data_IF_145558641747
#
_entry.id   IF_145558641747
#
_cell.length_a   1.000
_cell.length_b   1.000
_cell.length_c   1.000
_cell.angle_alpha   90.00
_cell.angle_beta   90.00
_cell.angle_gamma   90.00
#
_symmetry.space_group_name_H-M   'P 1'
#
loop_
_entity.id
_entity.type
_entity.pdbx_description
1 polymer ?
#
# COMPACT_ATOMS: atom_id res chain seq x y z
N UNK A 1 47.35 -2.60 11.05
CA UNK A 1 46.77 -1.30 10.80
C UNK A 1 45.11 -2.24 11.06
N UNK A 2 44.70 -1.85 12.26
CA UNK A 2 43.41 -1.95 12.17
C UNK A 2 42.67 -1.14 12.88
N UNK A 3 41.77 -0.57 12.32
CA UNK A 3 40.46 0.53 12.95
C UNK A 3 39.33 0.47 12.71
N UNK A 4 38.81 -0.58 14.14
CA UNK A 4 37.41 -0.68 14.52
C UNK A 4 36.70 0.78 14.58
N UNK A 5 35.80 0.81 13.64
CA UNK A 5 34.40 1.15 14.59
C UNK A 5 34.56 1.95 16.41
N UNK A 6 33.86 2.82 16.28
CA UNK A 6 33.27 3.73 17.02
C UNK A 6 32.48 5.06 16.71
N UNK A 7 31.50 5.47 16.89
CA UNK A 7 30.50 4.92 17.79
C UNK A 7 29.30 6.02 17.41
N UNK A 8 27.96 5.73 16.83
CA UNK A 8 26.60 6.60 16.74
C UNK A 8 25.88 7.23 18.23
N UNK A 9 27.05 7.48 19.09
CA UNK A 9 26.18 7.53 20.16
C UNK A 9 26.71 9.67 20.26
N UNK A 10 26.93 10.16 20.13
CA UNK A 10 27.46 11.40 19.80
C UNK A 10 26.73 12.02 18.86
N UNK A 11 26.01 11.75 17.76
CA UNK A 11 25.22 12.69 16.94
C UNK A 11 23.85 12.34 18.02
N UNK A 12 23.63 11.50 18.80
CA UNK A 12 22.01 11.50 19.55
C UNK A 12 22.48 12.70 20.70
N UNK A 13 23.66 13.12 21.30
CA UNK A 13 23.81 13.93 22.54
C UNK A 13 23.33 15.38 21.90
N UNK A 14 23.74 15.74 20.78
CA UNK A 14 23.48 16.96 20.04
C UNK A 14 22.22 17.97 19.95
N UNK A 15 21.50 16.70 19.07
CA UNK A 15 19.98 17.40 18.80
C UNK A 15 18.73 17.61 19.94
N UNK A 16 19.34 16.82 20.96
CA UNK A 16 18.78 16.93 22.27
C UNK A 16 18.70 18.44 22.93
N UNK A 17 19.62 19.28 22.49
CA UNK A 17 20.09 20.41 23.33
C UNK A 17 19.35 21.81 22.69
N UNK A 18 18.73 21.65 21.58
CA UNK A 18 18.40 22.62 20.73
C UNK A 18 16.60 22.91 20.93
N UNK A 19 16.25 21.77 21.92
CA UNK A 19 14.88 22.10 22.17
C UNK A 19 14.63 22.28 23.52
N UNK A 20 15.40 23.15 24.23
CA UNK A 20 15.41 23.31 25.76
C UNK A 20 13.90 23.91 26.25
N UNK A 21 12.79 23.76 25.56
CA UNK A 21 11.84 24.25 26.39
C UNK A 21 10.26 23.05 26.18
N UNK A 22 10.42 22.32 27.48
CA UNK A 22 9.06 21.49 27.41
C UNK A 22 7.77 21.58 27.09
N UNK A 23 7.83 23.43 27.14
CA UNK A 23 6.50 24.17 27.07
C UNK A 23 6.37 24.43 25.65
N UNK A 24 7.40 24.73 24.36
CA UNK A 24 6.95 24.30 23.44
C UNK A 24 6.58 23.24 22.64
N UNK A 25 7.09 22.00 23.12
CA UNK A 25 7.00 20.89 23.15
C UNK A 25 5.81 20.33 23.43
N UNK A 26 5.39 20.47 24.29
CA UNK A 26 4.12 20.60 24.57
C UNK A 26 2.65 21.10 23.64
N UNK A 27 2.66 22.25 23.85
CA UNK A 27 1.86 23.39 22.81
C UNK A 27 2.10 22.45 21.79
N UNK A 28 3.29 22.10 20.88
CA UNK A 28 3.04 21.63 19.30
C UNK A 28 2.61 19.95 19.53
N UNK A 29 2.56 19.80 20.39
CA UNK A 29 1.82 18.33 20.75
C UNK A 29 0.58 18.59 20.45
N UNK A 30 -0.46 18.96 22.03
CA UNK A 30 -1.38 19.58 22.03
C UNK A 30 -2.02 20.24 20.76
N UNK A 31 -1.53 20.81 19.89
CA UNK A 31 -1.78 21.46 18.44
C UNK A 31 -2.13 19.94 17.59
N UNK A 32 -0.85 19.23 17.50
CA UNK A 32 -0.92 17.72 16.66
C UNK A 32 -1.72 17.50 16.95
N UNK A 33 -2.21 16.89 17.93
CA UNK A 33 -3.72 16.23 18.53
C UNK A 33 -4.47 16.75 18.17
N UNK A 34 -4.87 18.04 17.73
CA UNK A 34 -6.01 18.73 17.64
C UNK A 34 -6.10 18.57 15.91
N UNK A 35 -5.05 18.50 15.16
CA UNK A 35 -5.38 18.13 13.69
C UNK A 35 -5.58 16.87 13.48
N UNK A 36 -4.77 15.91 14.08
CA UNK A 36 -5.36 14.69 13.84
C UNK A 36 -6.76 14.47 14.56
N UNK A 37 -7.23 15.05 15.47
CA UNK A 37 -8.66 14.63 15.97
C UNK A 37 -9.82 15.28 14.89
N UNK A 38 -8.88 16.26 14.38
CA UNK A 38 -9.95 16.46 12.84
C UNK A 38 -10.49 15.72 11.79
N UNK A 39 -9.10 15.01 11.43
CA UNK A 39 -8.87 14.33 10.05
C UNK A 39 -9.16 12.89 9.78
N UNK A 40 -9.10 11.85 11.45
CA UNK A 40 -9.28 10.68 11.36
C UNK A 40 -10.28 10.21 12.70
N UNK A 41 -10.55 9.16 12.80
CA UNK A 41 -11.70 8.65 13.59
C UNK A 41 -10.65 8.00 14.57
N UNK A 42 -9.55 8.48 14.90
CA UNK A 42 -8.56 7.54 16.06
C UNK A 42 -8.63 8.29 17.50
N UNK A 43 -9.83 8.99 17.92
CA UNK A 43 -9.90 9.62 19.21
C UNK A 43 -9.91 9.04 20.16
N UNK A 44 -9.91 7.48 20.49
CA UNK A 44 -9.60 6.89 21.31
C UNK A 44 -8.02 6.16 21.94
N UNK A 45 -7.05 6.17 21.04
CA UNK A 45 -5.64 6.01 21.04
C UNK A 45 -4.73 6.78 21.20
N UNK A 46 -4.94 8.28 20.69
CA UNK A 46 -4.26 9.07 20.81
C UNK A 46 -4.19 10.00 22.17
N UNK A 47 -5.33 10.06 23.12
CA UNK A 47 -5.57 10.69 24.66
C UNK A 47 -4.32 9.85 25.31
N UNK A 48 -4.24 8.35 25.15
CA UNK A 48 -3.58 7.61 26.42
C UNK A 48 -1.84 7.60 25.72
N UNK A 49 -1.28 8.26 24.48
CA UNK A 49 -0.27 7.79 24.02
C UNK A 49 1.13 8.74 24.74
N UNK A 50 1.82 8.63 25.10
CA UNK A 50 3.16 9.30 25.54
C UNK A 50 3.71 10.41 23.86
N UNK A 51 4.37 11.00 24.78
CA UNK A 51 4.89 12.23 23.83
C UNK A 51 6.07 11.58 23.12
N UNK A 52 6.60 10.13 23.54
CA UNK A 52 7.91 9.31 23.20
C UNK A 52 6.89 8.54 22.20
N UNK A 53 5.75 8.17 22.08
CA UNK A 53 4.89 7.42 21.37
C UNK A 53 4.56 7.85 19.72
N UNK A 54 3.70 9.11 20.29
CA UNK A 54 3.92 10.31 19.36
C UNK A 54 4.93 10.86 18.52
N UNK A 55 5.74 10.81 19.42
CA UNK A 55 7.32 11.07 17.83
C UNK A 55 7.41 10.27 17.18
N UNK A 56 7.24 8.40 17.96
CA UNK A 56 7.68 7.49 17.44
C UNK A 56 6.55 7.12 15.78
N UNK A 57 5.41 7.43 16.25
CA UNK A 57 4.28 7.39 15.11
C UNK A 57 4.69 8.52 14.25
N UNK A 58 4.99 9.59 14.43
CA UNK A 58 5.92 10.76 13.46
C UNK A 58 6.67 10.09 12.46
N UNK A 59 7.74 9.59 13.23
CA UNK A 59 9.22 8.96 12.74
C UNK A 59 9.14 7.95 11.84
N UNK A 60 8.45 7.06 12.34
CA UNK A 60 8.13 5.45 11.53
C UNK A 60 7.00 5.80 10.63
N UNK A 61 6.73 6.96 10.16
CA UNK A 61 5.72 6.43 8.97
C UNK A 61 6.39 6.11 7.82
N UNK A 62 5.90 5.44 7.02
CA UNK A 62 6.74 5.02 6.05
C UNK A 62 5.89 5.72 4.46
N UNK A 63 6.93 7.14 4.19
CA UNK A 63 6.91 7.80 3.23
C UNK A 63 7.75 7.52 1.74
N UNK A 64 6.60 7.86 0.98
CA UNK A 64 7.07 8.72 -0.62
C UNK A 64 7.37 9.31 -0.58
N UNK A 65 9.19 9.87 -1.23
CA UNK A 65 9.23 10.89 -0.89
C UNK A 65 10.63 10.92 -2.43
N UNK A 66 10.52 11.83 -2.89
CA UNK A 66 12.06 12.49 -3.96
C UNK A 66 12.77 13.07 -3.57
N UNK A 67 12.94 13.51 -1.96
CA UNK A 67 13.94 14.18 -1.62
C UNK A 67 14.01 15.16 -2.39
N UNK A 68 14.53 16.40 -1.74
CA UNK A 68 14.64 17.59 -1.79
C UNK A 68 13.23 18.48 -1.11
N UNK A 69 12.76 19.27 -1.53
CA UNK A 69 11.56 20.05 -0.81
C UNK A 69 10.48 19.13 -1.59
N UNK A 70 10.27 17.97 -2.25
CA UNK A 70 9.36 17.13 -2.47
C UNK A 70 8.35 17.16 -1.79
N UNK A 71 7.24 16.86 -1.98
CA UNK A 71 6.06 16.61 -1.41
C UNK A 71 6.06 15.40 -0.47
N UNK A 72 5.80 14.69 0.85
CA UNK A 72 5.92 14.02 1.54
C UNK A 72 5.13 12.99 1.36
N UNK A 73 4.80 11.88 0.75
CA UNK A 73 3.30 11.32 0.92
C UNK A 73 3.81 9.88 1.87
N UNK A 74 2.71 10.17 2.43
CA UNK A 74 2.76 9.20 3.73
C UNK A 74 1.76 7.55 3.14
N UNK A 75 2.48 6.12 3.40
CA UNK A 75 1.93 5.31 2.91
C UNK A 75 0.78 5.06 3.98
N UNK A 76 0.08 5.67 4.81
CA UNK A 76 -0.84 5.37 5.46
C UNK A 76 -2.18 6.15 4.41
N UNK A 77 -1.54 7.07 3.89
CA UNK A 77 -2.97 7.33 2.85
C UNK A 77 -3.18 6.37 1.78
N UNK A 78 -2.39 5.18 1.39
CA UNK A 78 -3.01 4.25 1.11
C UNK A 78 -3.79 2.90 1.91
N UNK A 79 -3.13 3.07 2.83
CA UNK A 79 -4.22 2.33 3.99
C UNK A 79 -5.64 2.92 4.05
N UNK A 80 -5.46 3.76 4.29
CA UNK A 80 -7.22 4.51 4.92
C UNK A 80 -7.78 4.44 3.52
N UNK A 81 -7.36 3.99 2.08
CA UNK A 81 -8.01 4.35 1.58
C UNK A 81 -8.62 2.93 1.08
N UNK A 82 -7.94 1.56 1.32
CA UNK A 82 -7.79 0.58 1.33
C UNK A 82 -8.80 0.38 2.52
N UNK A 83 -9.24 0.57 3.44
CA UNK A 83 -10.05 0.80 4.59
C UNK A 83 -11.64 1.45 4.23
N UNK A 84 -11.59 2.87 3.89
CA UNK A 84 -12.80 2.91 3.14
C UNK A 84 -13.53 2.05 1.97
N UNK A 85 -12.81 1.41 0.89
CA UNK A 85 -13.01 0.90 -0.11
C UNK A 85 -14.06 -0.06 0.92
N UNK A 86 -13.41 -1.68 1.88
CA UNK A 86 -13.54 -2.33 2.75
C UNK A 86 -15.12 -1.35 2.72
N UNK A 87 -14.97 -0.57 3.71
CA UNK A 87 -16.30 0.05 4.54
C UNK A 87 -17.35 0.01 3.37
N UNK A 88 -17.23 0.51 2.60
CA UNK A 88 -18.35 1.21 1.58
C UNK A 88 -18.78 -0.16 0.68
N UNK A 89 -17.68 -1.34 0.66
CA UNK A 89 -18.49 -2.50 0.28
C UNK A 89 -19.38 -3.07 1.45
N UNK A 90 -18.80 -3.21 2.62
CA UNK A 90 -19.87 -3.48 3.57
C UNK A 90 -20.82 -2.97 3.88
N UNK A 91 -20.82 -1.62 3.42
CA UNK A 91 -22.28 -0.51 3.57
C UNK A 91 -23.20 -0.78 2.82
N UNK A 92 -23.07 -1.53 1.60
CA UNK A 92 -24.40 -1.56 0.78
C UNK A 92 -25.50 -2.44 1.71
N UNK A 93 -26.89 -1.70 1.45
CA UNK A 93 -27.93 -2.82 2.05
C UNK A 93 -28.36 -3.43 1.60
N UNK A 94 -27.97 -4.33 0.61
CA UNK A 94 -28.84 -4.87 -0.31
C UNK A 94 -27.56 -6.44 -0.88
N UNK A 95 -26.48 -6.07 -0.41
CA UNK A 95 -25.44 -7.31 0.09
C UNK A 95 -25.50 -7.89 0.86
N UNK A 96 -26.43 -9.06 1.58
CA UNK A 96 -25.98 -9.60 2.70
C UNK A 96 -25.36 -10.88 2.49
N UNK A 97 -23.81 -10.42 1.26
CA UNK A 97 -23.00 -11.65 0.85
C UNK A 97 -21.54 -11.43 1.07
N UNK A 98 -20.82 -10.82 1.88
CA UNK A 98 -19.44 -10.47 2.04
C UNK A 98 -19.16 -12.05 2.58
N UNK A 99 -18.93 -12.70 2.46
CA UNK A 99 -18.80 -14.30 2.94
C UNK A 99 -17.33 -14.42 3.60
N UNK A 100 -16.91 -15.06 4.42
CA UNK A 100 -15.67 -15.27 4.28
C UNK A 100 -15.15 -15.66 3.37
N UNK A 101 -13.71 -15.13 3.17
CA UNK A 101 -12.96 -15.60 1.88
C UNK A 101 -13.40 -14.71 0.62
N UNK A 102 -13.89 -13.58 0.59
CA UNK A 102 -14.11 -12.59 -0.37
C UNK A 102 -13.25 -11.72 -0.38
N UNK A 103 -12.34 -11.88 -1.30
CA UNK A 103 -10.69 -10.79 -1.64
C UNK A 103 -11.20 -9.82 -2.79
N UNK A 104 -10.71 -8.66 -2.52
CA UNK A 104 -10.73 -7.72 -3.89
C UNK A 104 -9.45 -8.04 -4.29
N UNK A 105 -9.27 -8.18 -5.90
CA UNK A 105 -7.84 -8.50 -6.51
C UNK A 105 -7.96 -7.79 -7.59
N UNK A 106 -6.44 -6.55 -7.93
CA UNK A 106 -6.21 -5.79 -8.63
C UNK A 106 -4.97 -6.02 -9.19
N UNK A 107 -4.84 -5.80 -10.59
CA UNK A 107 -3.62 -6.14 -11.50
C UNK A 107 -3.13 -4.80 -11.55
N UNK A 108 -1.72 -4.48 -11.62
CA UNK A 108 -1.17 -3.79 -11.30
C UNK A 108 -0.49 -3.74 -13.06
N UNK A 109 -0.38 -2.26 -13.43
CA UNK A 109 0.00 -2.12 -14.68
C UNK A 109 1.40 -2.87 -14.66
N UNK A 110 1.49 -2.92 -16.38
CA UNK A 110 2.87 -3.87 -16.85
C UNK A 110 3.42 -2.79 -17.46
N UNK A 111 4.31 -3.12 -17.73
CA UNK A 111 5.55 -2.36 -18.80
C UNK A 111 5.24 -2.44 -20.55
N UNK A 112 5.20 -1.20 -21.18
CA UNK A 112 4.48 -1.33 -22.73
C UNK A 112 5.91 -1.04 -23.41
N UNK A 113 6.27 -1.97 -24.32
CA UNK A 113 7.43 -1.79 -25.19
C UNK A 113 6.89 -0.99 -26.29
N UNK A 114 8.23 -0.24 -26.69
CA UNK A 114 7.87 0.71 -27.98
C UNK A 114 7.63 -0.19 -29.50
N UNK A 115 6.21 -0.60 -29.72
CA UNK A 115 6.26 -1.49 -30.83
C UNK A 115 6.23 -2.77 -30.64
N UNK A 116 8.01 -3.47 -31.36
CA UNK A 116 8.63 -4.40 -31.21
C UNK A 116 9.64 -4.59 -31.17
N UNK A 117 10.02 -2.97 -30.13
CA UNK A 117 11.73 -2.95 -29.88
C UNK A 117 11.67 -3.45 -28.50
N UNK A 118 13.13 -3.42 -27.93
CA UNK A 118 13.46 -3.65 -26.21
C UNK A 118 13.47 -2.66 -25.86
N UNK A 119 12.43 -1.48 -26.31
CA UNK A 119 12.70 -0.19 -25.76
C UNK A 119 11.16 0.05 -24.85
N UNK A 120 10.91 0.19 -23.49
CA UNK A 120 9.68 0.37 -22.37
C UNK A 120 9.61 1.63 -22.93
N UNK A 121 8.29 2.14 -22.66
CA UNK A 121 7.54 3.32 -22.16
C UNK A 121 7.84 3.92 -20.65
N UNK A 122 7.71 4.56 -20.13
CA UNK A 122 8.64 5.63 -18.83
C UNK A 122 7.25 4.80 -18.10
N UNK A 123 7.20 3.85 -17.40
CA UNK A 123 6.26 3.34 -16.80
C UNK A 123 5.33 4.06 -16.01
N UNK A 124 3.80 3.79 -16.07
CA UNK A 124 3.30 4.50 -14.60
C UNK A 124 2.26 3.53 -14.76
N UNK A 125 1.87 3.43 -13.22
CA UNK A 125 0.96 2.73 -12.51
C UNK A 125 -0.57 3.06 -12.88
N UNK A 126 -1.21 1.99 -13.06
CA UNK A 126 -2.69 1.92 -13.14
C UNK A 126 -3.44 2.73 -12.16
N UNK A 127 -4.15 3.35 -12.28
CA UNK A 127 -4.85 4.58 -11.30
C UNK A 127 -5.49 3.78 -10.39
N UNK A 128 -6.59 2.55 -10.23
CA UNK A 128 -7.33 2.19 -9.13
C UNK A 128 -6.03 1.16 -8.47
N UNK A 129 -4.95 0.34 -8.74
CA UNK A 129 -4.09 -0.03 -8.27
C UNK A 129 -2.99 0.89 -7.72
N UNK A 130 -2.84 1.95 -8.06
CA UNK A 130 -1.75 3.25 -7.38
C UNK A 130 -2.99 3.62 -6.30
N UNK A 131 -4.30 3.68 -6.27
CA UNK A 131 -4.80 4.58 -5.28
C UNK A 131 -5.46 3.58 -4.00
N UNK A 132 -4.97 2.10 -4.35
CA UNK A 132 -5.05 0.99 -2.96
C UNK A 132 -3.66 1.34 -2.67
N UNK A 133 -2.98 0.70 -3.16
CA UNK A 133 -1.14 0.07 -2.83
C UNK A 133 -0.13 1.48 -2.96
N UNK A 134 -0.04 1.96 -3.68
CA UNK A 134 0.88 3.19 -3.72
C UNK A 134 2.05 2.84 -4.22
N UNK A 135 2.18 1.34 -5.35
CA UNK A 135 3.52 0.59 -6.04
C UNK A 135 3.95 1.05 -6.97
N UNK A 136 4.75 1.37 -6.89
CA UNK A 136 5.92 1.96 -8.26
C UNK A 136 6.27 0.59 -9.27
N UNK A 137 6.14 0.00 -9.12
CA UNK A 137 6.57 -1.73 -9.42
C UNK A 137 5.68 -1.38 -10.77
N UNK A 138 6.51 -2.42 -11.84
CA UNK A 138 5.55 -3.02 -12.51
C UNK A 138 4.99 -4.41 -12.57
N UNK A 139 3.91 -4.84 -12.58
CA UNK A 139 3.84 -6.49 -13.15
C UNK A 139 3.32 -6.94 -11.85
N UNK A 140 3.30 -5.99 -10.76
CA UNK A 140 2.54 -6.39 -9.06
C UNK A 140 0.89 -6.50 -8.96
N UNK A 141 0.44 -7.56 -8.68
CA UNK A 141 -0.96 -7.89 -8.33
C UNK A 141 -1.40 -7.41 -6.61
N UNK A 142 -2.22 -6.90 -5.90
CA UNK A 142 -2.78 -6.52 -5.07
C UNK A 142 -4.15 -7.18 -4.77
N UNK A 143 -3.70 -8.10 -3.38
CA UNK A 143 -5.25 -8.53 -2.64
C UNK A 143 -5.92 -7.85 -1.43
N UNK A 144 -6.91 -8.04 -1.49
CA UNK A 144 -7.79 -6.85 -0.08
C UNK A 144 -8.60 -8.08 0.23
N UNK A 145 -8.07 -8.60 1.60
CA UNK A 145 -9.57 -9.06 2.26
C UNK A 145 -10.53 -8.53 2.52
N UNK A 146 -11.88 -9.18 2.05
CA UNK A 146 -12.81 -7.58 2.52
C UNK A 146 -13.53 -8.14 4.12
N UNK A 147 -13.06 -9.50 4.95
CA UNK A 147 -13.73 -9.58 6.12
C UNK A 147 -12.59 -8.70 7.49
N UNK A 148 -11.05 -8.97 6.96
CA UNK A 148 -10.06 -8.16 7.98
C UNK A 148 -9.83 -7.41 7.40
N UNK A 149 -9.57 -6.91 6.29
CA UNK A 149 -9.34 -5.61 5.59
C UNK A 149 -7.63 -5.71 5.40
N UNK A 150 -6.95 -6.73 5.81
CA UNK A 150 -6.21 -7.49 5.24
C UNK A 150 -5.62 -6.93 3.76
N UNK A 151 -4.33 -6.41 3.93
CA UNK A 151 -3.82 -6.62 2.31
C UNK A 151 -2.59 -7.00 2.08
N UNK A 152 -2.38 -7.87 0.93
CA UNK A 152 -1.54 -8.26 0.46
C UNK A 152 -0.99 -7.85 -0.93
N UNK A 153 0.40 -7.49 -1.20
CA UNK A 153 1.34 -7.29 -2.67
C UNK A 153 1.73 -8.31 -2.44
N UNK A 154 1.91 -9.03 -4.32
CA UNK A 154 2.80 -9.37 -5.45
C UNK A 154 3.33 -8.91 -5.99
N UNK A 155 4.89 -9.42 -5.90
CA UNK A 155 5.82 -9.08 -6.67
C UNK A 155 6.30 -9.91 -8.21
N UNK A 156 6.78 -9.25 -8.95
CA UNK A 156 7.57 -10.30 -9.86
C UNK A 156 8.77 -10.87 -9.15
N UNK A 157 8.84 -12.35 -9.58
CA UNK A 157 10.26 -12.72 -8.85
C UNK A 157 10.98 -12.72 -9.84
N UNK A 158 12.00 -12.00 -10.13
CA UNK A 158 13.20 -11.18 -10.64
C UNK A 158 14.22 -12.43 -10.63
N UNK A 159 15.07 -12.65 -11.97
CA UNK A 159 16.33 -13.70 -12.34
C UNK A 159 17.36 -12.99 -11.39
N UNK A 160 18.28 -13.84 -11.02
CA UNK A 160 19.61 -12.93 -10.07
C UNK A 160 20.04 -12.05 -11.40
N UNK A 161 19.98 -12.22 -12.75
CA UNK A 161 20.54 -11.45 -13.52
C UNK A 161 19.94 -10.42 -13.94
N UNK A 162 19.14 -10.34 -13.39
CA UNK A 162 18.69 -8.72 -13.17
C UNK A 162 19.39 -8.08 -12.48
N UNK A 163 19.66 -7.78 -11.16
CA UNK A 163 20.50 -7.21 -10.27
C UNK A 163 21.95 -6.59 -11.17
N UNK A 164 22.55 -7.20 -12.22
CA UNK A 164 23.09 -6.92 -12.84
C UNK A 164 22.86 -5.42 -13.64
N UNK A 165 21.47 -5.24 -14.31
CA UNK A 165 20.83 -4.33 -15.01
C UNK A 165 20.04 -3.24 -14.46
N UNK A 166 19.56 -3.65 -13.70
CA UNK A 166 18.14 -2.88 -13.29
C UNK A 166 18.54 -2.39 -11.81
N UNK A 167 19.57 -2.88 -11.06
CA UNK A 167 20.02 -2.43 -9.50
C UNK A 167 19.71 -3.68 -8.61
N UNK A 168 19.64 -3.27 -7.13
CA UNK A 168 19.44 -3.72 -6.34
C UNK A 168 18.16 -4.98 -6.28
N UNK A 169 18.09 -6.22 -6.20
CA UNK A 169 16.69 -6.90 -5.82
C UNK A 169 16.00 -6.45 -4.42
N UNK A 170 15.16 -6.22 -4.32
CA UNK A 170 14.48 -6.06 -3.12
C UNK A 170 14.00 -7.35 -2.93
N UNK A 171 13.86 -7.60 -1.74
CA UNK A 171 13.00 -8.43 -0.80
C UNK A 171 11.25 -8.40 -0.42
N UNK A 172 10.98 -9.53 -0.20
CA UNK A 172 9.58 -9.50 0.24
C UNK A 172 9.49 -8.77 1.35
N UNK A 173 10.09 -8.54 2.26
CA UNK A 173 10.31 -8.24 3.30
C UNK A 173 10.08 -6.26 3.48
N UNK A 174 10.94 -5.95 2.15
CA UNK A 174 11.93 -4.65 1.90
C UNK A 174 10.67 -4.35 0.82
N UNK A 175 9.93 -5.11 0.31
CA UNK A 175 8.40 -4.28 0.11
C UNK A 175 7.76 -4.33 0.87
N UNK A 176 7.01 -5.50 1.65
CA UNK A 176 6.24 -4.55 3.01
C UNK A 176 6.76 -3.51 3.81
N UNK A 177 7.76 -3.51 4.01
CA UNK A 177 8.42 -2.55 4.78
C UNK A 177 8.15 -1.03 3.94
N UNK A 178 8.23 -0.99 2.71
CA UNK A 178 8.21 0.04 1.90
C UNK A 178 6.74 0.68 1.75
N UNK A 179 5.84 -0.75 1.24
CA UNK A 179 4.61 0.04 1.05
C UNK A 179 3.61 -0.03 2.05
N UNK A 180 4.13 -1.13 3.32
CA UNK A 180 2.79 -0.76 4.67
C UNK A 180 1.89 -1.49 4.65
N UNK A 181 2.22 -2.68 3.59
CA UNK A 181 1.32 -3.91 3.52
C UNK A 181 1.60 -5.12 4.47
N UNK A 182 0.15 -5.75 4.55
CA UNK A 182 0.52 -6.70 6.25
C UNK A 182 1.71 -8.11 5.31
N UNK A 183 1.31 -8.23 3.81
CA UNK A 183 1.56 -9.52 3.39
C UNK A 183 2.51 -9.21 2.51
N UNK A 184 3.33 -10.24 2.32
CA UNK A 184 3.90 -10.25 0.44
C UNK A 184 4.63 -11.41 0.14
N UNK A 185 4.08 -11.79 -1.59
CA UNK A 185 4.21 -12.80 -1.83
C UNK A 185 4.69 -12.98 -3.50
N UNK A 186 4.95 -13.45 -3.96
CA UNK A 186 5.80 -13.65 -5.70
C UNK A 186 4.26 -13.91 -6.22
N UNK A 187 4.59 -12.88 -7.58
CA UNK A 187 3.02 -13.12 -8.30
C UNK A 187 2.89 -14.39 -8.88
N UNK A 188 4.01 -15.55 -8.63
CA UNK A 188 3.79 -17.24 -9.49
C UNK A 188 2.94 -17.90 -8.38
N UNK A 189 2.88 -16.93 -7.28
CA UNK A 189 1.94 -17.34 -5.99
C UNK A 189 0.40 -17.38 -5.66
N UNK A 190 -0.06 -16.18 -6.60
CA UNK A 190 -0.95 -15.85 -6.15
C UNK A 190 -2.37 -16.74 -5.93
N UNK A 191 -2.55 -17.70 -6.61
CA UNK A 191 -3.50 -18.72 -7.13
C UNK A 191 -3.48 -19.43 -4.75
N UNK A 192 -2.00 -19.84 -5.06
CA UNK A 192 -1.72 -20.76 -3.97
C UNK A 192 -2.21 -20.16 -2.61
N UNK A 193 -1.26 -18.88 -2.78
CA UNK A 193 -1.82 -17.95 -1.18
C UNK A 193 -3.16 -17.68 -0.83
N UNK A 194 -4.09 -17.43 -2.29
CA UNK A 194 -5.16 -17.47 -2.36
C UNK A 194 -5.93 -18.32 -1.62
N UNK A 195 -5.95 -19.90 -2.23
CA UNK A 195 -6.74 -20.96 -1.63
C UNK A 195 -5.91 -21.03 0.02
N UNK A 196 -5.34 -20.92 0.50
CA UNK A 196 -4.44 -21.26 1.65
C UNK A 196 -5.28 -20.02 2.68
N UNK A 197 -5.95 -18.90 2.25
CA UNK A 197 -6.35 -18.22 2.53
C UNK A 197 -8.00 -18.47 2.77
N UNK A 198 -8.45 -19.15 2.30
CA UNK A 198 -9.72 -20.21 2.01
C UNK A 198 -10.66 -18.85 1.15
N UNK A 199 -10.12 -18.35 0.03
CA UNK A 199 -10.53 -17.46 -0.84
C UNK A 199 -11.37 -17.65 -1.32
N UNK A 200 -12.76 -17.79 -1.87
CA UNK A 200 -13.66 -18.48 -2.67
C UNK A 200 -14.35 -17.57 -3.39
N UNK A 201 -14.57 -16.39 -3.58
CA UNK A 201 -14.89 -15.19 -4.10
C UNK A 201 -14.03 -14.17 -4.59
N UNK A 202 -13.55 -13.89 -5.74
CA UNK A 202 -12.54 -12.48 -5.99
C UNK A 202 -13.38 -11.36 -6.87
N UNK A 203 -13.44 -10.23 -6.39
CA UNK A 203 -14.26 -8.98 -6.68
C UNK A 203 -13.29 -8.47 -7.60
N UNK A 204 -13.00 -8.28 -8.73
CA UNK A 204 -12.14 -7.57 -9.68
C UNK A 204 -12.88 -6.74 -10.37
N UNK A 205 -12.07 -5.81 -11.03
CA UNK A 205 -12.52 -4.49 -11.84
C UNK A 205 -13.08 -5.00 -13.13
N UNK A 206 -14.61 -4.48 -13.29
CA UNK A 206 -14.99 -4.24 -14.76
C UNK A 206 -16.10 -3.43 -14.83
N UNK A 207 -15.56 -2.25 -15.53
CA UNK A 207 -16.50 -1.20 -15.78
C UNK A 207 -16.20 -0.65 -16.84
N UNK A 208 -16.82 0.63 -16.97
CA UNK A 208 -16.89 1.35 -18.30
C UNK A 208 -16.37 3.11 -17.82
N UNK A 209 -15.09 3.88 -17.90
CA UNK A 209 -15.39 5.20 -17.56
C UNK A 209 -15.88 5.69 -18.39
N UNK A 210 -16.84 6.84 -17.76
CA UNK A 210 -17.53 7.42 -18.43
C UNK A 210 -17.22 8.87 -19.19
N UNK A 211 -15.21 9.11 -19.35
CA UNK A 211 -14.93 10.32 -20.11
C UNK A 211 -14.39 9.17 -21.56
N UNK A 212 -13.61 8.62 -21.58
CA UNK A 212 -12.74 7.41 -22.85
C UNK A 212 -13.32 6.81 -23.21
N UNK A 213 -15.12 6.02 -22.58
CA UNK A 213 -15.50 5.10 -23.07
C UNK A 213 -14.92 3.32 -22.97
N UNK A 214 -13.53 3.48 -22.39
CA UNK A 214 -12.74 1.98 -22.32
C UNK A 214 -13.09 1.66 -21.25
N UNK A 215 -13.25 0.47 -21.06
CA UNK A 215 -13.67 -0.55 -20.24
C UNK A 215 -12.35 -1.07 -19.12
N UNK A 216 -12.52 -0.66 -18.13
CA UNK A 216 -10.97 -1.63 -17.23
C UNK A 216 -10.33 -3.13 -18.04
N UNK A 217 -9.08 -3.14 -17.74
CA UNK A 217 -8.64 -4.19 -17.88
C UNK A 217 -8.76 -5.49 -17.22
N UNK A 218 -9.50 -6.43 -17.65
CA UNK A 218 -9.99 -7.78 -17.06
C UNK A 218 -8.29 -7.93 -15.86
N UNK A 219 -8.64 -8.29 -14.58
CA UNK A 219 -7.90 -9.06 -13.97
C UNK A 219 -7.23 -10.46 -14.11
N UNK A 220 -6.07 -10.87 -14.37
CA UNK A 220 -5.63 -12.09 -14.98
C UNK A 220 -4.72 -12.95 -14.65
N UNK A 221 -4.27 -14.07 -14.14
CA UNK A 221 -3.13 -14.73 -13.38
C UNK A 221 -3.60 -15.94 -13.25
N UNK A 222 -2.76 -16.71 -13.54
CA UNK A 222 -2.78 -18.69 -13.55
C UNK A 222 -3.55 -19.06 -12.15
N UNK A 223 -4.49 -20.01 -12.66
CA UNK A 223 -5.34 -20.06 -11.85
C UNK A 223 -6.47 -19.40 -11.06
N UNK A 224 -6.86 -17.86 -11.59
CA UNK A 224 -7.78 -17.62 -11.45
C UNK A 224 -9.24 -18.50 -11.39
N UNK A 225 -9.47 -18.98 -12.57
CA UNK A 225 -10.82 -20.15 -12.85
C UNK A 225 -11.05 -20.80 -12.23
N UNK A 226 -10.29 -21.63 -10.92
CA UNK A 226 -10.19 -21.93 -9.56
C UNK A 226 -11.56 -21.32 -8.78
N UNK A 227 -11.36 -19.57 -8.59
CA UNK A 227 -12.32 -18.80 -7.96
C UNK A 227 -13.37 -18.31 -8.41
N UNK A 228 -14.85 -18.27 -7.95
CA UNK A 228 -15.70 -17.61 -8.06
C UNK A 228 -15.39 -16.20 -8.63
N UNK A 229 -15.40 -15.45 -9.61
CA UNK A 229 -15.03 -13.86 -9.95
C UNK A 229 -16.52 -13.12 -9.83
N UNK A 230 -16.36 -12.17 -9.37
CA UNK A 230 -17.39 -10.99 -9.19
C UNK A 230 -16.69 -9.73 -10.08
N UNK A 231 -17.66 -9.21 -10.84
CA UNK A 231 -17.42 -8.15 -11.92
C UNK A 231 -18.07 -6.57 -11.27
N UNK A 232 -19.27 -6.72 -10.58
CA UNK A 232 -20.01 -6.46 -10.45
C UNK A 232 -19.99 -5.45 -9.43
N UNK A 233 -19.64 -5.87 -8.24
CA UNK A 233 -19.31 -4.57 -7.10
C UNK A 233 -18.40 -3.77 -6.97
N UNK A 234 -17.26 -4.11 -7.37
CA UNK A 234 -15.74 -3.57 -6.95
C UNK A 234 -15.98 -2.47 -7.59
N UNK A 235 -16.20 -1.98 -9.20
CA UNK A 235 -16.02 -1.32 -9.75
C UNK A 235 -17.12 0.04 -8.97
N UNK A 236 -18.08 0.08 -9.03
CA UNK A 236 -19.16 1.01 -8.43
C UNK A 236 -18.36 1.63 -7.53
N UNK A 237 -18.37 0.51 -6.27
CA UNK A 237 -17.57 1.09 -5.08
C UNK A 237 -16.38 1.96 -4.83
N UNK A 238 -15.36 1.01 -5.99
CA UNK A 238 -13.81 2.30 -5.78
C UNK A 238 -14.16 3.52 -6.65
N UNK A 239 -14.74 3.51 -7.50
CA UNK A 239 -15.50 4.94 -7.98
C UNK A 239 -16.10 5.98 -7.36
N UNK A 240 -17.19 5.62 -6.13
CA UNK A 240 -17.74 6.67 -5.46
C UNK A 240 -17.01 6.94 -4.28
N UNK A 241 -16.67 8.41 -4.51
CA UNK A 241 -15.84 9.30 -3.39
C UNK A 241 -16.20 9.55 -2.44
#
# INVERSE_FOLDING_TARGET
TNMLIKSSAVARHFVLRIFSSFRTLNHLCSKFIQIEAATNRRKKDLKTCTTSELIQLCFNRKLFWRRSETLKVPMSLFYDNRQRLVSRLKAKPNETRWIPGTFIVLQGGVEVPFNDTDIYWPFRQESFFQWCFGVEEPGCYGAIDVNTSASILFVPRLPPEYAIWEGKLHTLDDFKERYGVDETHYTDEIASVLKEKSAQVLLTLNGKNSDSKLTTRETIFDGIDEFRVDLEHLYPAICEW
#
